data_IF_744427105390
#
_entry.id   IF_744427105390
#
_cell.length_a   1.000
_cell.length_b   1.000
_cell.length_c   1.000
_cell.angle_alpha   90.00
_cell.angle_beta   90.00
_cell.angle_gamma   90.00
#
_symmetry.space_group_name_H-M   'P 1'
#
loop_
_entity.id
_entity.type
_entity.pdbx_description
1 polymer ?
#
# COMPACT_ATOMS: atom_id res chain seq x y z
N UNK A 1 6.29 -9.96 13.77
CA UNK A 1 5.14 -9.24 13.52
C UNK A 1 5.83 -8.07 12.71
N UNK A 2 4.71 -7.14 11.67
CA UNK A 2 5.32 -6.48 11.26
C UNK A 2 4.69 -5.11 11.72
N UNK A 3 5.81 -4.04 11.52
CA UNK A 3 5.11 -2.62 11.90
C UNK A 3 5.10 -1.74 11.18
N UNK A 4 4.19 -0.64 10.80
CA UNK A 4 4.38 -0.07 9.54
C UNK A 4 4.81 1.37 10.33
N UNK A 5 5.69 2.05 9.71
CA UNK A 5 6.22 3.65 9.80
C UNK A 5 5.43 4.41 10.20
N UNK A 6 4.17 4.74 8.91
CA UNK A 6 3.32 5.22 8.75
C UNK A 6 2.33 5.70 10.28
N UNK A 7 2.30 4.27 10.60
CA UNK A 7 1.34 4.33 12.15
C UNK A 7 2.03 4.85 13.70
N UNK A 8 3.51 4.24 13.02
CA UNK A 8 4.46 4.54 14.61
C UNK A 8 4.44 5.58 14.39
N UNK A 9 4.57 6.44 13.02
CA UNK A 9 4.34 8.30 13.21
C UNK A 9 3.51 9.17 14.02
N UNK A 10 2.43 8.23 14.42
CA UNK A 10 1.21 8.20 14.98
C UNK A 10 1.24 8.73 16.41
N UNK A 11 2.04 8.03 17.57
CA UNK A 11 1.87 7.98 18.44
C UNK A 11 3.72 8.81 18.89
N UNK A 12 4.55 8.91 17.93
CA UNK A 12 5.78 9.08 18.33
C UNK A 12 6.63 10.06 17.16
N UNK A 13 7.20 11.10 17.61
CA UNK A 13 8.10 12.35 16.40
C UNK A 13 9.18 11.05 16.01
N UNK A 14 9.25 11.11 14.95
CA UNK A 14 10.70 10.20 14.21
C UNK A 14 11.17 11.22 13.00
N UNK A 15 10.53 12.80 13.16
CA UNK A 15 11.05 13.30 11.86
C UNK A 15 12.72 13.23 12.16
N UNK A 16 13.17 13.44 10.75
CA UNK A 16 15.10 13.65 11.11
C UNK A 16 15.49 11.92 10.97
N UNK A 17 14.99 10.76 11.38
CA UNK A 17 15.10 9.43 11.62
C UNK A 17 15.24 8.82 10.55
N UNK A 18 16.38 8.41 10.00
CA UNK A 18 16.30 6.96 8.73
C UNK A 18 15.63 5.99 9.15
N UNK A 19 15.23 5.44 8.60
CA UNK A 19 14.31 3.90 8.70
C UNK A 19 15.70 3.22 9.44
N UNK A 20 16.60 2.69 8.50
CA UNK A 20 17.54 2.00 9.35
C UNK A 20 17.92 2.40 10.90
N UNK A 21 17.93 3.57 11.02
CA UNK A 21 18.32 3.88 12.59
C UNK A 21 17.33 3.66 13.12
N UNK A 22 15.61 3.54 13.13
CA UNK A 22 15.00 3.50 13.98
C UNK A 22 14.80 1.77 13.92
N UNK A 23 15.17 1.00 13.07
CA UNK A 23 15.25 -0.39 13.31
C UNK A 23 16.38 -0.75 13.93
N UNK A 24 17.36 -0.07 13.74
CA UNK A 24 18.65 -0.34 14.69
C UNK A 24 18.39 0.05 16.36
N UNK A 25 17.50 1.21 16.31
CA UNK A 25 16.96 1.42 18.10
C UNK A 25 15.87 0.58 18.63
N UNK A 26 15.39 -0.27 17.90
CA UNK A 26 14.26 -1.06 17.63
C UNK A 26 14.97 -2.47 18.73
N UNK A 27 16.28 -2.72 17.47
CA UNK A 27 17.18 -3.92 17.83
C UNK A 27 17.78 -3.84 18.63
N UNK A 28 18.20 -3.05 19.57
CA UNK A 28 19.07 -2.67 20.72
C UNK A 28 18.14 -2.61 21.72
N UNK A 29 17.55 -2.19 21.55
CA UNK A 29 16.36 -2.45 22.68
C UNK A 29 14.99 -3.41 22.78
N UNK A 30 15.87 -4.70 22.09
CA UNK A 30 15.51 -5.96 22.41
C UNK A 30 14.03 -6.44 21.93
N UNK A 31 13.40 -5.19 20.76
CA UNK A 31 12.91 -5.65 19.34
C UNK A 31 13.54 -5.61 18.62
N UNK A 32 14.07 -6.98 17.54
CA UNK A 32 14.83 -7.29 16.70
C UNK A 32 14.11 -7.27 15.56
N UNK A 33 14.46 -6.39 14.43
CA UNK A 33 14.33 -6.28 13.47
C UNK A 33 14.84 -7.37 12.54
N UNK A 34 14.12 -8.33 11.48
CA UNK A 34 14.84 -9.47 10.48
C UNK A 34 14.57 -8.36 9.24
N UNK A 35 13.56 -7.39 8.86
CA UNK A 35 14.01 -6.97 7.26
C UNK A 35 12.99 -5.27 7.52
N UNK A 36 13.38 -5.08 6.40
CA UNK A 36 13.00 -3.58 6.22
C UNK A 36 12.04 -3.60 5.03
N UNK A 37 11.09 -3.42 4.82
CA UNK A 37 10.17 -3.65 3.46
C UNK A 37 9.58 -1.97 3.19
N UNK A 38 10.17 -2.02 1.89
CA UNK A 38 9.86 -0.58 1.04
C UNK A 38 8.53 -0.51 0.37
N UNK A 39 6.95 -0.09 0.45
CA UNK A 39 5.65 -0.57 -0.34
C UNK A 39 5.38 0.96 -0.68
N UNK A 40 5.26 0.79 -2.16
CA UNK A 40 5.52 2.20 -2.97
C UNK A 40 6.22 3.38 -2.76
N UNK A 41 6.95 2.80 -2.08
CA UNK A 41 8.42 4.08 -2.06
C UNK A 41 9.51 3.25 -2.65
N UNK A 42 10.48 4.17 -3.26
CA UNK A 42 11.44 4.03 -4.08
C UNK A 42 12.61 3.03 -2.62
N UNK A 43 13.22 2.20 -3.35
CA UNK A 43 14.06 1.17 -2.21
C UNK A 43 15.66 1.96 -2.18
N UNK A 44 16.41 2.45 -1.14
CA UNK A 44 17.50 2.92 -1.41
C UNK A 44 18.59 2.18 -2.00
N UNK A 45 19.00 2.93 -3.32
CA UNK A 45 20.29 2.20 -3.57
C UNK A 45 21.51 2.29 -3.11
N UNK A 46 21.73 0.99 -3.22
CA UNK A 46 23.12 0.66 -2.60
C UNK A 46 24.67 1.55 -3.35
N UNK A 47 24.68 2.46 -2.73
CA UNK A 47 25.85 3.51 -2.60
C UNK A 47 27.06 2.38 -2.93
N UNK A 48 27.97 2.37 -3.67
CA UNK A 48 29.16 1.75 -3.96
C UNK A 48 29.99 1.23 -2.77
N UNK A 49 29.70 -0.18 -2.10
CA UNK A 49 30.73 -0.51 -1.23
C UNK A 49 29.78 -0.48 0.16
N UNK A 50 28.41 0.67 0.02
CA UNK A 50 27.79 0.44 1.58
C UNK A 50 26.87 -1.16 1.68
N UNK A 51 27.47 -2.06 2.90
CA UNK A 51 26.05 -2.82 2.69
C UNK A 51 25.22 -2.50 3.53
N UNK A 52 23.73 -3.01 3.66
CA UNK A 52 22.76 -2.42 4.19
C UNK A 52 23.00 -3.49 5.63
N UNK A 53 22.77 -2.91 7.03
CA UNK A 53 22.72 -3.58 8.32
C UNK A 53 21.49 -4.36 7.86
N UNK A 54 20.26 -4.10 7.63
CA UNK A 54 19.23 -5.10 7.15
C UNK A 54 18.87 -5.33 6.10
N UNK A 55 18.51 -6.58 5.94
CA UNK A 55 17.91 -7.62 4.95
C UNK A 55 16.46 -6.01 4.55
N UNK A 56 16.71 -6.06 3.14
CA UNK A 56 15.59 -5.06 2.53
C UNK A 56 14.97 -5.84 1.45
N UNK A 57 13.68 -5.24 1.15
CA UNK A 57 12.99 -5.85 0.26
C UNK A 57 11.75 -4.38 -0.24
N UNK A 58 11.31 -4.74 -1.30
CA UNK A 58 10.44 -3.18 -1.65
C UNK A 58 8.84 -4.32 -2.95
N UNK A 59 8.04 -3.20 -2.89
CA UNK A 59 7.11 -3.34 -4.00
C UNK A 59 7.07 -2.03 -4.40
N UNK A 60 7.29 -1.79 -5.02
CA UNK A 60 6.98 -0.48 -5.86
C UNK A 60 5.83 -0.89 -7.37
N UNK A 61 4.74 0.40 -7.50
CA UNK A 61 3.85 0.38 -8.25
C UNK A 61 4.14 1.51 -9.50
N UNK A 62 3.50 1.87 -10.70
CA UNK A 62 3.98 2.91 -11.35
C UNK A 62 2.51 3.73 -10.75
N UNK A 63 2.22 4.85 -9.99
CA UNK A 63 1.36 5.63 -9.32
C UNK A 63 0.52 6.25 -10.54
N UNK A 64 0.73 6.32 -11.12
CA UNK A 64 -0.14 6.96 -12.25
C UNK A 64 -0.83 5.52 -13.00
N UNK A 65 -0.72 4.45 -12.78
CA UNK A 65 -1.67 3.24 -13.56
C UNK A 65 -2.11 2.77 -12.40
N UNK A 66 -1.55 2.63 -10.97
CA UNK A 66 -2.24 2.30 -9.72
C UNK A 66 -2.70 3.09 -8.95
N UNK A 67 -3.93 3.36 -8.84
CA UNK A 67 -4.28 4.43 -8.43
C UNK A 67 -5.66 3.78 -7.24
N UNK A 68 -5.98 4.77 -6.10
CA UNK A 68 -7.10 4.55 -5.19
C UNK A 68 -8.69 5.12 -6.10
N UNK A 69 -9.49 4.27 -6.29
CA UNK A 69 -10.80 4.88 -6.49
C UNK A 69 -11.76 4.44 -5.74
N UNK A 70 -13.07 5.74 -5.51
CA UNK A 70 -14.38 5.26 -4.78
C UNK A 70 -15.03 4.61 -5.66
N UNK A 71 -16.03 3.64 -4.68
CA UNK A 71 -17.08 3.44 -5.82
C UNK A 71 -18.29 4.03 -5.06
N UNK A 72 -18.89 4.87 -6.24
CA UNK A 72 -20.04 5.35 -6.03
C UNK A 72 -21.45 4.62 -6.03
N UNK A 73 -21.15 3.71 -7.36
CA UNK A 73 -22.49 2.93 -7.46
C UNK A 73 -22.29 1.90 -7.86
N UNK A 74 -23.04 0.50 -7.34
CA UNK A 74 -22.65 -0.67 -7.98
C UNK A 74 -23.98 -0.92 -8.51
N UNK A 75 -24.26 -1.26 -9.90
CA UNK A 75 -25.18 -1.45 -10.87
C UNK A 75 -25.17 -3.34 -11.54
N UNK A 76 -26.43 -4.13 -11.59
CA UNK A 76 -26.34 -5.26 -12.27
C UNK A 76 -26.17 -4.75 -13.92
N UNK A 77 -25.37 -6.09 -14.27
CA UNK A 77 -24.99 -5.93 -15.69
C UNK A 77 -26.45 -6.25 -16.46
N UNK A 78 -27.00 -5.61 -17.81
CA UNK A 78 -27.80 -6.40 -17.97
C UNK A 78 -28.14 -7.72 -18.53
N UNK A 79 -27.08 -8.26 -18.95
CA UNK A 79 -27.33 -9.64 -19.64
C UNK A 79 -26.17 -10.59 -19.17
N UNK A 80 -25.78 -10.63 -17.49
CA UNK A 80 -25.07 -11.27 -17.33
C UNK A 80 -24.86 -10.84 -15.69
N UNK A 81 -25.72 -12.32 -14.89
CA UNK A 81 -25.95 -12.17 -13.39
C UNK A 81 -24.64 -12.40 -12.50
N UNK A 82 -23.70 -12.65 -12.86
CA UNK A 82 -22.83 -13.13 -12.17
C UNK A 82 -21.72 -11.66 -12.01
N UNK A 83 -21.78 -10.06 -13.06
CA UNK A 83 -20.85 -9.34 -13.18
C UNK A 83 -21.61 -8.54 -13.33
N UNK A 84 -20.78 -7.19 -13.10
CA UNK A 84 -21.37 -5.71 -11.77
C UNK A 84 -20.45 -4.96 -12.78
N UNK A 85 -21.62 -3.81 -13.07
CA UNK A 85 -21.35 -2.29 -13.33
C UNK A 85 -20.96 -1.44 -12.20
N UNK A 86 -19.25 -1.05 -12.18
CA UNK A 86 -19.14 -0.01 -11.10
C UNK A 86 -18.87 1.17 -11.56
N UNK A 87 -19.86 2.14 -10.90
CA UNK A 87 -19.23 3.47 -11.35
C UNK A 87 -17.69 4.28 -10.40
N UNK A 88 -17.37 4.14 -10.84
CA UNK A 88 -15.79 4.75 -9.95
C UNK A 88 -15.53 5.76 -10.23
N UNK A 89 -14.85 7.10 -8.91
CA UNK A 89 -14.05 8.42 -8.78
C UNK A 89 -12.68 7.73 -8.73
N UNK A 90 -11.97 8.79 -9.39
CA UNK A 90 -10.27 8.25 -8.92
C UNK A 90 -9.78 9.58 -8.30
N UNK A 91 -10.24 10.35 -8.11
CA UNK A 91 -10.15 11.37 -7.50
C UNK A 91 -9.88 12.78 -9.37
N UNK A 92 -9.96 12.21 -10.21
CA UNK A 92 -10.20 13.25 -11.39
C UNK A 92 -11.66 13.17 -12.18
N UNK A 93 -11.71 11.62 -12.38
CA UNK A 93 -12.52 11.27 -13.55
C UNK A 93 -13.57 10.36 -12.93
N UNK A 94 -14.91 9.98 -13.38
CA UNK A 94 -15.39 9.15 -13.51
C UNK A 94 -15.58 7.69 -14.60
N UNK A 95 -15.46 6.59 -14.14
CA UNK A 95 -14.97 5.84 -14.90
C UNK A 95 -15.97 4.71 -14.59
N UNK A 96 -16.88 3.96 -15.72
CA UNK A 96 -17.47 2.42 -15.81
C UNK A 96 -16.54 1.19 -15.87
N UNK A 97 -16.41 0.56 -14.66
CA UNK A 97 -15.46 -0.62 -14.92
C UNK A 97 -16.57 -2.33 -14.86
N UNK A 98 -16.52 -2.93 -15.24
CA UNK A 98 -17.08 -4.30 -15.54
C UNK A 98 -16.16 -5.18 -14.06
N UNK A 99 -16.97 -5.93 -13.30
CA UNK A 99 -16.34 -6.88 -12.46
C UNK A 99 -16.78 -7.85 -11.70
N UNK A 100 -16.30 -9.34 -12.11
CA UNK A 100 -16.89 -10.17 -11.53
C UNK A 100 -16.48 -10.74 -10.05
N UNK A 101 -16.45 -9.70 -9.17
CA UNK A 101 -15.52 -9.97 -7.47
C UNK A 101 -16.58 -9.80 -6.61
N UNK A 102 -17.09 -11.24 -6.33
CA UNK A 102 -18.43 -11.33 -5.60
C UNK A 102 -18.61 -11.01 -4.11
N UNK A 103 -17.70 -10.25 -3.68
CA UNK A 103 -17.39 -9.49 -2.66
C UNK A 103 -18.24 -7.84 -2.30
N UNK A 104 -18.32 -7.79 -3.74
CA UNK A 104 -19.09 -6.85 -4.07
C UNK A 104 -20.58 -6.75 -3.86
N UNK A 105 -21.15 -7.87 -4.46
CA UNK A 105 -22.74 -8.32 -5.02
C UNK A 105 -23.69 -7.60 -3.98
N UNK A 106 -23.33 -7.68 -2.93
CA UNK A 106 -24.76 -7.13 -1.85
C UNK A 106 -24.72 -5.56 -1.78
N UNK A 107 -24.03 -5.05 -2.47
CA UNK A 107 -23.97 -3.76 -2.88
C UNK A 107 -24.43 -3.25 -3.98
N UNK A 108 -25.37 -4.14 -4.75
CA UNK A 108 -26.42 -3.86 -5.66
C UNK A 108 -27.37 -3.21 -5.50
N UNK A 109 -27.42 -2.08 -5.74
CA UNK A 109 -29.35 -1.57 -5.84
C UNK A 109 -28.56 0.09 -5.45
#
# INVERSE_FOLDING_TARGET
>A
MKLPISWLKDYIDLDGLAVEEIARKLTLAGLEVDEIKYAGLPMPTDKDGERHEFKTSGLSWDRDKIVVAEIREVNPHPNADRLTLLALFDGQQNQTVLTGAPNIFHLKG
#
